data_IF_461443860904
#
_entry.id   IF_461443860904
#
_cell.length_a   1.000
_cell.length_b   1.000
_cell.length_c   1.000
_cell.angle_alpha   90.00
_cell.angle_beta   90.00
_cell.angle_gamma   90.00
#
_symmetry.space_group_name_H-M   'P 1'
#
loop_
_entity.id
_entity.type
_entity.pdbx_description
1 polymer ?
#
# COMPACT_ATOMS: atom_id res chain seq x y z
N UNK A 1 -56.26 42.80 39.56
CA UNK A 1 -57.33 43.26 38.54
C UNK A 1 -56.38 42.63 36.94
N UNK A 2 -57.41 42.02 36.41
CA UNK A 2 -57.10 41.99 35.05
C UNK A 2 -56.87 43.01 33.78
N UNK A 3 -56.16 43.04 32.89
CA UNK A 3 -56.75 43.75 31.71
C UNK A 3 -56.18 44.77 31.74
N UNK A 4 -55.22 44.97 30.00
CA UNK A 4 -55.66 44.03 29.19
C UNK A 4 -54.60 44.54 27.92
N UNK A 5 -54.12 43.84 27.13
CA UNK A 5 -54.40 43.39 25.78
C UNK A 5 -54.01 44.96 24.67
N UNK A 6 -52.59 44.25 23.59
CA UNK A 6 -53.18 44.65 22.27
C UNK A 6 -52.05 43.64 21.21
N UNK A 7 -52.83 43.00 20.67
CA UNK A 7 -52.24 42.05 19.74
C UNK A 7 -51.96 42.43 18.70
N UNK A 8 -51.08 41.74 17.63
CA UNK A 8 -50.83 41.25 16.46
C UNK A 8 -49.62 40.37 15.53
N UNK A 9 -50.18 39.51 15.40
CA UNK A 9 -49.81 38.66 14.01
C UNK A 9 -48.23 38.14 13.70
N UNK A 10 -48.20 36.65 13.93
CA UNK A 10 -47.66 35.88 13.14
C UNK A 10 -46.74 36.14 11.82
N UNK A 11 -45.64 35.83 12.15
CA UNK A 11 -45.10 34.82 11.08
C UNK A 11 -44.38 33.85 11.73
N UNK A 12 -44.26 32.68 11.54
CA UNK A 12 -43.02 31.60 11.71
C UNK A 12 -42.72 31.26 10.19
N UNK A 13 -41.36 31.52 10.45
CA UNK A 13 -40.32 30.79 9.35
C UNK A 13 -39.32 29.99 10.12
N UNK A 14 -38.71 28.82 9.13
CA UNK A 14 -38.30 28.00 9.93
C UNK A 14 -36.86 28.05 9.70
N UNK A 15 -36.26 27.36 11.38
CA UNK A 15 -34.88 27.76 11.57
C UNK A 15 -33.67 26.42 10.70
N UNK A 16 -33.26 27.25 9.40
CA UNK A 16 -32.73 26.33 8.51
C UNK A 16 -30.93 26.83 9.13
N UNK A 17 -30.87 25.74 9.97
CA UNK A 17 -29.59 25.43 9.49
C UNK A 17 -27.97 25.87 9.58
N UNK A 18 -27.43 26.45 10.62
CA UNK A 18 -26.17 26.80 11.30
C UNK A 18 -25.41 25.82 11.32
N UNK A 19 -25.25 25.19 10.82
CA UNK A 19 -24.21 23.51 10.74
C UNK A 19 -23.43 23.08 9.92
N UNK A 20 -23.34 24.34 9.01
CA UNK A 20 -21.94 23.65 8.11
C UNK A 20 -20.88 24.37 7.43
N UNK A 21 -20.53 24.76 8.53
CA UNK A 21 -18.92 26.00 8.71
C UNK A 21 -18.02 24.60 9.63
N UNK A 22 -16.56 24.09 9.13
CA UNK A 22 -15.50 23.13 9.19
C UNK A 22 -15.29 22.16 8.81
N UNK A 23 -15.61 22.22 7.02
CA UNK A 23 -14.66 21.07 6.48
C UNK A 23 -14.02 21.91 5.42
N UNK A 24 -12.65 21.79 5.63
CA UNK A 24 -11.86 22.68 4.68
C UNK A 24 -11.70 22.13 3.48
N UNK A 25 -12.59 21.90 2.05
CA UNK A 25 -12.32 21.61 0.81
C UNK A 25 -11.49 21.81 0.69
N UNK A 26 -10.21 21.50 0.68
CA UNK A 26 -8.62 21.65 -0.27
C UNK A 26 -9.30 21.18 -1.41
N UNK A 27 -8.66 21.65 -2.24
CA UNK A 27 -9.02 21.42 -3.58
C UNK A 27 -7.52 20.08 -3.78
N UNK A 28 -7.48 19.35 -4.63
CA UNK A 28 -6.45 18.48 -4.71
C UNK A 28 -4.99 19.05 -5.15
N UNK A 29 -5.54 20.40 -6.15
CA UNK A 29 -4.46 21.41 -6.50
C UNK A 29 -3.63 22.18 -5.59
N UNK A 30 -4.73 22.42 -4.35
CA UNK A 30 -4.03 23.21 -3.34
C UNK A 30 -2.96 22.07 -2.10
N UNK A 31 -3.40 21.05 -2.29
CA UNK A 31 -2.71 19.73 -1.23
C UNK A 31 -1.36 20.06 -2.17
N UNK A 32 -1.50 19.50 -3.25
CA UNK A 32 -0.14 19.54 -4.42
C UNK A 32 0.59 21.06 -4.25
N UNK A 33 0.03 22.22 -4.79
CA UNK A 33 0.99 23.32 -4.67
C UNK A 33 1.40 23.66 -2.71
N UNK A 34 1.17 22.94 -1.94
CA UNK A 34 1.34 22.91 -0.61
C UNK A 34 2.58 21.98 -0.70
N UNK A 35 2.61 20.69 -1.07
CA UNK A 35 3.43 19.88 -1.33
C UNK A 35 5.05 20.20 -1.86
N UNK A 36 4.23 20.96 -2.95
CA UNK A 36 5.68 21.52 -3.94
C UNK A 36 6.78 22.78 -3.28
N UNK A 37 6.08 23.45 -2.33
CA UNK A 37 6.77 24.88 -1.74
C UNK A 37 7.37 24.54 -0.69
N UNK A 38 8.19 23.55 -0.39
CA UNK A 38 8.68 23.40 0.37
C UNK A 38 10.30 22.65 0.89
N UNK A 39 10.77 23.35 0.03
CA UNK A 39 12.31 23.19 -0.50
C UNK A 39 13.55 23.51 0.33
N UNK A 40 14.20 22.45 0.59
CA UNK A 40 15.41 22.79 1.68
C UNK A 40 16.49 22.87 0.67
N UNK A 41 17.43 23.95 0.92
CA UNK A 41 18.39 24.53 -0.48
C UNK A 41 19.47 23.70 -0.25
N UNK A 42 20.19 23.00 -1.49
CA UNK A 42 20.99 21.83 -1.29
C UNK A 42 21.07 20.76 -1.92
N UNK A 43 19.76 20.58 -3.13
CA UNK A 43 19.17 19.32 -3.49
C UNK A 43 19.96 19.20 -5.02
N UNK A 44 20.55 17.90 -5.14
CA UNK A 44 20.92 17.77 -6.74
C UNK A 44 19.44 17.44 -7.72
N UNK A 45 18.53 17.23 -7.17
CA UNK A 45 17.65 17.03 -8.08
C UNK A 45 16.25 18.00 -7.87
N UNK A 46 15.75 18.74 -8.18
CA UNK A 46 14.69 19.73 -8.40
C UNK A 46 12.79 19.30 -8.10
N UNK A 47 12.06 19.41 -6.93
CA UNK A 47 10.95 18.99 -6.79
C UNK A 47 10.26 18.82 -7.67
N UNK A 48 9.79 19.35 -8.24
CA UNK A 48 9.13 19.55 -9.92
C UNK A 48 9.65 18.32 -11.03
N UNK A 49 10.97 17.37 -11.04
CA UNK A 49 11.45 17.13 -11.80
C UNK A 49 11.05 15.56 -11.50
N UNK A 50 11.14 15.34 -9.94
CA UNK A 50 11.18 14.44 -9.11
C UNK A 50 9.46 13.85 -9.14
N UNK A 51 8.62 14.53 -8.51
CA UNK A 51 7.10 14.47 -8.86
C UNK A 51 6.61 14.03 -10.45
N UNK A 52 7.32 14.57 -11.48
CA UNK A 52 7.09 14.61 -12.66
C UNK A 52 7.82 13.16 -13.43
N UNK A 53 8.80 12.90 -12.39
CA UNK A 53 9.18 11.26 -12.91
C UNK A 53 8.05 10.40 -12.40
N UNK A 54 7.94 10.64 -11.15
CA UNK A 54 7.14 9.89 -10.21
C UNK A 54 5.70 9.35 -11.04
N UNK A 55 5.20 10.60 -11.46
CA UNK A 55 3.86 10.69 -12.66
C UNK A 55 4.19 9.89 -13.79
N UNK A 56 5.48 10.49 -14.41
CA UNK A 56 5.49 9.36 -15.71
C UNK A 56 5.85 7.93 -15.27
N UNK A 57 6.79 7.36 -14.33
CA UNK A 57 6.88 5.96 -14.02
C UNK A 57 5.43 5.52 -14.02
N UNK A 58 4.61 5.84 -12.65
CA UNK A 58 3.31 5.28 -12.50
C UNK A 58 2.54 5.59 -13.87
N UNK A 59 2.32 6.16 -14.14
CA UNK A 59 1.43 6.32 -15.69
C UNK A 59 2.17 5.27 -17.09
N UNK A 60 3.27 5.01 -16.95
CA UNK A 60 4.08 3.83 -18.05
C UNK A 60 4.36 2.74 -17.54
N UNK A 61 4.06 2.39 -16.02
CA UNK A 61 3.78 0.98 -15.41
C UNK A 61 2.21 0.46 -15.90
N UNK A 62 1.38 1.39 -15.60
CA UNK A 62 -0.26 1.26 -15.63
C UNK A 62 -0.70 1.18 -17.28
N UNK A 63 -0.11 1.86 -18.23
CA UNK A 63 0.36 1.80 -19.53
C UNK A 63 0.32 0.92 -20.36
N UNK A 64 1.78 0.50 -20.06
CA UNK A 64 2.27 -1.01 -20.46
C UNK A 64 1.54 -2.09 -19.87
N UNK A 65 0.94 -2.26 -18.83
CA UNK A 65 0.10 -3.07 -18.30
C UNK A 65 -0.88 -3.59 -18.46
N UNK A 66 -1.54 -2.28 -19.04
CA UNK A 66 -3.75 -2.87 -19.56
C UNK A 66 -3.44 -2.33 -20.77
N UNK A 67 -2.43 -1.63 -21.42
CA UNK A 67 -2.54 -1.49 -23.19
C UNK A 67 -1.12 -2.02 -24.07
N UNK A 68 -1.05 -3.36 -23.86
CA UNK A 68 -0.03 -3.59 -24.27
C UNK A 68 -0.62 -4.24 -25.82
N UNK A 69 -1.77 -4.49 -26.31
CA UNK A 69 -2.45 -4.09 -27.71
C UNK A 69 -2.53 -3.31 -28.58
N UNK A 70 -2.80 -2.31 -27.57
CA UNK A 70 -2.69 -1.00 -28.14
C UNK A 70 -1.42 -0.44 -28.48
N UNK A 71 -0.30 -0.61 -28.12
CA UNK A 71 0.91 0.38 -27.68
C UNK A 71 1.49 -0.59 -28.61
N UNK A 72 1.93 -1.97 -28.29
CA UNK A 72 3.37 -2.95 -28.69
C UNK A 72 2.28 -3.36 -29.79
N UNK A 73 0.93 -2.98 -30.64
CA UNK A 73 0.30 -3.86 -31.09
C UNK A 73 0.45 -5.25 -31.63
N UNK A 74 0.28 -5.91 -30.51
CA UNK A 74 0.76 -7.39 -30.01
C UNK A 74 -1.01 -7.67 -30.31
N UNK A 75 -0.51 -8.88 -31.03
CA UNK A 75 -2.25 -9.40 -31.56
C UNK A 75 -3.19 -10.25 -30.39
N UNK A 76 -3.99 -10.21 -30.30
CA UNK A 76 -5.33 -10.74 -29.33
C UNK A 76 -5.07 -12.06 -28.73
N UNK A 77 -4.68 -11.72 -27.27
CA UNK A 77 -4.32 -13.15 -26.44
C UNK A 77 -5.22 -14.37 -26.78
N UNK A 78 -4.87 -15.21 -27.36
CA UNK A 78 -5.54 -16.72 -27.59
C UNK A 78 -5.89 -17.52 -26.19
N UNK A 79 -5.40 -17.13 -25.54
CA UNK A 79 -5.93 -17.88 -23.72
C UNK A 79 -5.78 -16.85 -22.57
N UNK A 80 -6.20 -17.24 -21.73
CA UNK A 80 -6.28 -16.84 -20.39
C UNK A 80 -4.57 -16.15 -20.32
N UNK A 81 -3.67 -17.36 -19.73
CA UNK A 81 -2.36 -17.88 -19.26
C UNK A 81 -1.47 -16.87 -19.95
N UNK A 82 -2.00 -16.81 -21.73
CA UNK A 82 -0.73 -16.04 -22.83
C UNK A 82 -0.93 -14.50 -21.91
N UNK A 83 -2.12 -14.03 -22.30
CA UNK A 83 -2.66 -12.69 -21.61
C UNK A 83 -1.87 -12.38 -20.31
N UNK A 84 -1.75 -13.38 -19.42
CA UNK A 84 -1.19 -13.13 -18.24
C UNK A 84 0.07 -12.83 -17.97
N UNK A 85 0.92 -13.90 -19.01
CA UNK A 85 2.51 -13.94 -19.19
C UNK A 85 2.96 -12.85 -19.87
N UNK A 86 1.90 -11.75 -20.87
CA UNK A 86 2.38 -10.68 -21.44
C UNK A 86 2.44 -9.27 -20.74
N UNK A 87 1.49 -9.40 -19.80
CA UNK A 87 1.57 -8.78 -18.26
C UNK A 87 2.70 -8.90 -17.79
N UNK A 88 2.91 -9.96 -17.24
CA UNK A 88 4.19 -10.20 -16.42
C UNK A 88 5.05 -9.46 -16.99
N UNK A 89 5.34 -9.93 -18.38
CA UNK A 89 6.48 -9.43 -19.22
C UNK A 89 6.46 -7.66 -19.18
N UNK A 90 5.57 -7.24 -19.45
CA UNK A 90 5.51 -5.94 -19.35
C UNK A 90 5.67 -5.04 -18.39
N UNK A 91 4.78 -5.95 -17.15
CA UNK A 91 5.38 -5.21 -15.60
C UNK A 91 6.63 -5.15 -15.46
N UNK A 92 7.60 -6.26 -15.87
CA UNK A 92 9.01 -6.78 -16.15
C UNK A 92 9.50 -5.49 -16.76
N UNK A 93 9.80 -5.44 -17.60
CA UNK A 93 10.14 -4.29 -18.68
C UNK A 93 9.98 -3.21 -18.00
N UNK A 94 9.08 -2.68 -17.94
CA UNK A 94 8.39 -1.52 -17.14
C UNK A 94 9.33 -0.81 -15.36
N UNK A 95 8.96 -1.96 -15.11
CA UNK A 95 10.33 -2.29 -13.77
C UNK A 95 11.78 -1.94 -14.02
N UNK A 96 12.26 -2.51 -14.69
CA UNK A 96 13.71 -2.57 -15.32
C UNK A 96 14.00 -1.17 -16.02
N UNK A 97 12.71 -0.59 -16.86
CA UNK A 97 13.00 0.34 -17.37
C UNK A 97 13.01 1.61 -15.82
N UNK A 98 12.16 1.79 -15.15
CA UNK A 98 12.09 2.38 -13.73
C UNK A 98 13.44 2.33 -12.87
N UNK A 99 13.92 1.13 -12.83
CA UNK A 99 15.02 1.10 -12.13
C UNK A 99 16.64 1.53 -12.98
N UNK A 100 16.55 1.75 -13.78
CA UNK A 100 17.43 2.23 -14.91
C UNK A 100 17.83 3.88 -14.78
N UNK A 101 15.97 4.18 -15.22
CA UNK A 101 16.07 5.70 -15.35
C UNK A 101 16.64 6.14 -13.48
N UNK A 102 15.30 5.62 -12.79
CA UNK A 102 16.24 6.10 -11.31
C UNK A 102 17.36 5.85 -11.38
N UNK A 103 18.31 5.09 -11.49
CA UNK A 103 19.79 4.84 -10.88
C UNK A 103 20.48 5.86 -11.88
N UNK A 104 19.97 6.50 -13.02
CA UNK A 104 20.76 7.69 -13.86
C UNK A 104 19.99 9.16 -13.32
N UNK A 105 18.77 9.07 -12.56
CA UNK A 105 18.59 10.23 -11.82
C UNK A 105 19.23 10.83 -10.15
N UNK A 106 19.38 9.83 -10.10
CA UNK A 106 19.99 9.51 -8.91
C UNK A 106 21.69 9.88 -8.40
N UNK A 107 21.96 11.05 -7.39
CA UNK A 107 23.44 11.24 -7.51
C UNK A 107 24.11 9.74 -6.96
N UNK A 108 24.37 8.81 -7.58
CA UNK A 108 25.28 8.00 -7.35
C UNK A 108 26.69 7.77 -7.66
N UNK A 109 26.99 7.66 -6.87
CA UNK A 109 28.78 7.56 -7.10
C UNK A 109 29.47 6.51 -7.48
N UNK A 110 29.03 5.38 -7.12
CA UNK A 110 29.36 4.36 -7.70
C UNK A 110 28.55 2.97 -8.31
N UNK A 111 28.59 2.55 -9.57
CA UNK A 111 28.35 1.83 -10.30
C UNK A 111 28.33 0.25 -10.13
N UNK A 112 28.74 0.49 -8.75
CA UNK A 112 28.89 -1.78 -8.24
C UNK A 112 27.62 -2.04 -7.91
N UNK A 113 27.27 -3.21 -8.49
CA UNK A 113 25.94 -3.68 -7.94
C UNK A 113 25.35 -3.60 -7.18
N UNK A 114 26.32 -3.85 -6.19
CA UNK A 114 25.91 -3.93 -4.71
C UNK A 114 25.56 -2.99 -4.11
N UNK A 115 26.24 -1.48 -4.40
CA UNK A 115 25.76 -0.08 -4.20
C UNK A 115 24.58 0.21 -4.60
N UNK A 116 24.25 -0.11 -6.00
CA UNK A 116 22.96 0.46 -6.96
C UNK A 116 21.93 -0.38 -6.07
N UNK A 117 21.79 -2.38 -5.94
CA UNK A 117 20.80 -3.02 -4.88
C UNK A 117 20.72 -2.12 -3.78
N UNK A 118 21.68 -1.64 -2.90
CA UNK A 118 21.67 -1.34 -1.64
C UNK A 118 20.68 0.60 -1.72
N UNK A 119 20.90 1.18 -2.96
CA UNK A 119 19.84 2.41 -3.18
C UNK A 119 18.78 1.86 -3.41
N UNK A 120 18.18 0.86 -4.10
CA UNK A 120 16.70 0.48 -3.90
C UNK A 120 16.02 -0.77 -2.82
N UNK A 121 16.91 -0.63 -1.88
CA UNK A 121 16.82 -1.32 -0.52
C UNK A 121 16.96 -2.64 -0.65
N UNK A 122 17.41 -3.24 -2.04
CA UNK A 122 18.12 -5.23 -2.43
C UNK A 122 19.18 -4.53 -1.51
N UNK A 123 19.24 -5.47 0.09
CA UNK A 123 20.51 -5.91 1.05
C UNK A 123 20.41 -6.96 1.32
N UNK A 124 20.97 -7.75 1.93
CA UNK A 124 21.06 -9.42 2.75
C UNK A 124 21.48 -8.81 4.33
N UNK A 125 21.89 -7.86 4.62
CA UNK A 125 22.45 -7.14 6.07
C UNK A 125 20.67 -7.24 6.56
N UNK A 126 20.52 -7.72 7.71
CA UNK A 126 19.42 -7.67 8.86
C UNK A 126 18.21 -7.90 8.32
N UNK A 127 18.45 -9.07 6.88
CA UNK A 127 17.36 -9.13 5.84
C UNK A 127 16.32 -10.04 6.87
N UNK A 128 16.27 -11.01 8.08
CA UNK A 128 15.17 -11.59 8.77
C UNK A 128 14.49 -10.77 9.46
N UNK A 129 15.39 -9.62 9.89
CA UNK A 129 14.48 -8.48 10.78
C UNK A 129 13.63 -7.98 9.51
N UNK A 130 14.19 -7.41 8.46
CA UNK A 130 13.44 -7.02 7.64
C UNK A 130 11.83 -8.00 7.01
N UNK A 131 11.88 -8.62 7.03
CA UNK A 131 10.95 -9.96 6.62
C UNK A 131 10.05 -10.31 7.98
N UNK A 132 10.86 -10.49 9.20
CA UNK A 132 9.70 -10.99 10.44
C UNK A 132 8.78 -9.66 11.19
N UNK A 133 9.84 -8.76 11.30
CA UNK A 133 9.09 -7.40 11.77
C UNK A 133 7.58 -6.79 11.66
N UNK A 134 8.24 -6.84 10.23
CA UNK A 134 7.22 -6.49 9.01
C UNK A 134 5.82 -7.65 8.77
N UNK A 135 6.20 -8.36 8.86
CA UNK A 135 5.19 -9.64 8.92
C UNK A 135 4.20 -9.38 10.05
N UNK A 136 4.84 -9.53 11.06
CA UNK A 136 4.43 -9.76 12.26
C UNK A 136 3.73 -8.36 12.70
N UNK A 137 3.80 -7.17 12.17
CA UNK A 137 3.09 -5.74 12.50
C UNK A 137 2.00 -6.25 11.52
N UNK A 138 2.13 -6.59 10.38
CA UNK A 138 1.18 -6.65 9.29
C UNK A 138 -0.17 -7.62 9.75
N UNK A 139 0.13 -9.28 10.33
CA UNK A 139 -0.41 -10.18 11.18
C UNK A 139 -1.52 -9.55 11.82
N UNK A 140 -0.99 -8.53 13.10
CA UNK A 140 -1.69 -8.30 13.73
C UNK A 140 -2.70 -7.26 13.45
N UNK A 141 -2.55 -6.50 12.20
CA UNK A 141 -4.13 -5.77 11.80
C UNK A 141 -5.37 -7.18 11.17
N UNK A 142 -4.58 -8.22 10.80
CA UNK A 142 -5.19 -9.35 10.70
C UNK A 142 -5.39 -10.17 11.35
N UNK A 143 -5.23 -10.17 12.71
CA UNK A 143 -5.33 -10.82 13.89
C UNK A 143 -6.82 -11.59 14.32
N UNK A 144 -7.96 -10.61 13.69
CA UNK A 144 -9.36 -11.33 13.50
C UNK A 144 -9.47 -12.17 12.33
N UNK A 145 -9.01 -11.90 11.06
CA UNK A 145 -9.27 -13.34 9.74
C UNK A 145 -8.50 -14.13 10.32
N UNK A 146 -7.11 -14.15 10.96
CA UNK A 146 -6.48 -15.52 11.42
C UNK A 146 -7.22 -16.28 12.44
N UNK A 147 -7.47 -15.83 13.60
CA UNK A 147 -8.11 -16.17 13.85
C UNK A 147 -9.70 -16.86 13.71
N UNK A 148 -10.80 -16.31 12.36
CA UNK A 148 -11.56 -16.89 12.22
C UNK A 148 -11.29 -18.00 11.43
N UNK A 149 -10.06 -17.89 10.74
CA UNK A 149 -9.70 -19.16 10.02
C UNK A 149 -8.93 -20.19 10.43
N UNK A 150 -8.58 -19.95 11.54
CA UNK A 150 -7.90 -21.18 12.51
C UNK A 150 -9.65 -21.65 13.25
N UNK A 151 -10.55 -20.96 13.52
CA UNK A 151 -11.50 -21.77 14.00
C UNK A 151 -12.33 -22.56 13.10
N UNK A 152 -12.57 -22.21 11.57
CA UNK A 152 -13.05 -22.75 10.55
C UNK A 152 -12.20 -24.17 10.38
N UNK A 153 -10.85 -24.23 10.44
CA UNK A 153 -10.27 -25.36 10.82
C UNK A 153 -10.33 -26.10 11.45
N UNK A 154 -10.24 -25.91 13.01
CA UNK A 154 -10.91 -26.47 14.27
C UNK A 154 -12.31 -27.08 14.27
N UNK A 155 -13.51 -26.32 13.38
CA UNK A 155 -14.63 -26.60 13.18
C UNK A 155 -14.40 -28.56 12.13
N UNK A 156 -13.92 -27.81 11.30
CA UNK A 156 -13.42 -29.32 10.38
C UNK A 156 -12.97 -30.38 10.70
N UNK A 157 -11.81 -30.19 11.74
CA UNK A 157 -11.07 -31.17 12.36
C UNK A 157 -11.70 -32.67 13.50
N UNK A 158 -12.94 -32.12 13.87
CA UNK A 158 -13.70 -32.55 14.37
C UNK A 158 -13.43 -32.49 15.63
N UNK A 159 -13.07 -31.14 16.72
CA UNK A 159 -13.16 -31.46 17.77
C UNK A 159 -12.18 -32.05 18.61
N UNK A 160 -11.02 -32.43 18.45
CA UNK A 160 -9.99 -32.96 19.12
C UNK A 160 -9.06 -32.19 19.63
N UNK A 161 -8.71 -32.05 21.34
CA UNK A 161 -7.86 -30.53 21.27
C UNK A 161 -6.53 -31.49 21.13
N UNK A 162 -5.63 -31.17 20.47
CA UNK A 162 -4.03 -30.51 20.87
C UNK A 162 -3.75 -29.59 20.63
N UNK A 163 -4.36 -28.40 20.49
CA UNK A 163 -3.80 -26.70 20.43
C UNK A 163 -2.62 -26.65 19.45
N UNK A 164 -1.69 -27.18 20.38
CA UNK A 164 -0.15 -27.33 19.59
C UNK A 164 -0.19 -28.01 17.95
N UNK A 165 -0.89 -29.33 17.71
CA UNK A 165 -1.04 -30.07 16.65
C UNK A 165 -1.70 -29.04 15.38
N UNK A 166 -2.87 -28.38 16.14
CA UNK A 166 -3.53 -27.84 14.94
C UNK A 166 -3.15 -26.03 14.66
N UNK A 167 -2.53 -25.38 15.23
CA UNK A 167 -1.35 -24.43 14.95
C UNK A 167 -0.68 -25.34 14.35
N UNK A 168 0.14 -26.23 14.26
CA UNK A 168 1.44 -26.64 13.45
C UNK A 168 0.44 -26.55 11.91
N UNK A 169 -0.33 -27.43 12.06
CA UNK A 169 -1.24 -27.73 10.86
C UNK A 169 -1.71 -26.58 9.70
N UNK A 170 -2.47 -25.55 10.77
CA UNK A 170 -2.52 -24.12 9.84
C UNK A 170 -1.44 -23.47 9.76
N UNK A 171 -0.03 -23.53 10.49
CA UNK A 171 1.15 -23.05 9.74
C UNK A 171 1.68 -23.95 8.39
N UNK A 172 1.61 -25.31 8.42
CA UNK A 172 1.76 -25.88 7.50
C UNK A 172 1.04 -25.95 5.97
N UNK A 173 -0.07 -25.91 6.27
CA UNK A 173 -1.42 -25.49 5.60
C UNK A 173 -0.87 -24.18 4.19
N UNK A 174 -0.63 -23.12 5.26
CA UNK A 174 -0.08 -21.88 3.95
C UNK A 174 1.02 -22.33 3.07
N UNK A 175 2.07 -22.60 3.55
CA UNK A 175 3.29 -23.09 2.42
C UNK A 175 2.22 -24.64 1.06
N UNK A 176 1.48 -25.25 1.84
CA UNK A 176 0.84 -26.31 1.00
C UNK A 176 -0.05 -25.73 0.13
N UNK A 177 -0.71 -25.07 0.48
CA UNK A 177 -1.27 -24.33 -0.17
C UNK A 177 -1.32 -23.27 -1.48
N UNK A 178 0.00 -22.07 -0.81
CA UNK A 178 0.57 -21.67 -1.86
C UNK A 178 1.48 -22.70 -3.07
N UNK A 179 2.16 -24.03 -2.73
CA UNK A 179 2.85 -24.94 -3.39
C UNK A 179 1.77 -25.58 -3.95
N UNK A 180 0.62 -25.97 -3.82
CA UNK A 180 -0.75 -26.60 -4.77
C UNK A 180 -1.25 -25.70 -5.13
N UNK A 181 -1.37 -24.50 -5.59
CA UNK A 181 -1.49 -23.05 -5.97
C UNK A 181 -0.68 -22.81 -6.86
N UNK A 182 1.14 -23.16 -7.06
CA UNK A 182 2.11 -22.46 -8.05
C UNK A 182 1.69 -23.14 -9.28
N UNK A 183 1.05 -24.06 -9.49
CA UNK A 183 0.37 -24.22 -10.91
C UNK A 183 -0.12 -22.93 -11.90
N UNK A 184 -1.35 -22.62 -10.45
CA UNK A 184 -2.10 -20.99 -11.18
C UNK A 184 -1.28 -19.88 -11.57
N UNK A 185 -1.29 -19.66 -12.67
CA UNK A 185 -0.97 -18.24 -12.91
C UNK A 185 -1.38 -17.28 -12.09
N UNK A 186 -2.59 -17.23 -11.53
CA UNK A 186 -3.10 -16.17 -10.81
C UNK A 186 -2.32 -15.78 -9.45
N UNK A 187 -2.21 -17.25 -8.80
CA UNK A 187 -1.45 -17.40 -8.03
C UNK A 187 0.23 -16.91 -7.71
N UNK A 188 0.78 -17.21 -8.59
CA UNK A 188 1.94 -16.35 -9.58
C UNK A 188 2.10 -14.93 -9.23
N UNK A 189 0.68 -14.13 -10.10
CA UNK A 189 0.65 -12.61 -10.25
C UNK A 189 0.57 -11.99 -8.79
N UNK A 190 -1.05 -13.03 -7.88
CA UNK A 190 -0.74 -12.21 -6.84
C UNK A 190 0.43 -11.96 -5.70
N UNK A 191 1.20 -13.55 -5.70
CA UNK A 191 1.68 -13.14 -4.42
C UNK A 191 3.23 -13.09 -5.09
N UNK A 192 3.76 -12.77 -6.26
CA UNK A 192 5.28 -12.83 -6.89
C UNK A 192 5.50 -11.71 -7.82
N UNK A 193 4.51 -11.89 -8.86
CA UNK A 193 4.81 -10.73 -10.06
C UNK A 193 4.48 -9.59 -9.27
N UNK A 194 2.72 -9.28 -8.84
CA UNK A 194 2.84 -7.86 -8.78
C UNK A 194 3.65 -7.43 -7.56
N UNK A 195 3.11 -8.28 -6.20
CA UNK A 195 4.00 -7.37 -5.07
C UNK A 195 5.35 -6.76 -5.15
N UNK A 196 6.29 -7.69 -6.01
CA UNK A 196 7.62 -7.71 -6.38
C UNK A 196 7.56 -6.23 -7.28
N UNK A 197 7.54 -6.60 -8.56
CA UNK A 197 7.03 -5.12 -9.52
C UNK A 197 6.71 -3.89 -8.93
N UNK A 198 5.29 -3.75 -8.51
CA UNK A 198 4.88 -2.79 -7.73
C UNK A 198 5.79 -2.31 -6.79
N UNK A 199 6.08 -2.96 -5.04
CA UNK A 199 7.30 -2.80 -4.50
C UNK A 199 8.21 -1.83 -5.19
N UNK A 200 8.96 -2.47 -6.12
CA UNK A 200 10.07 -1.98 -6.69
C UNK A 200 9.81 -0.72 -7.21
N UNK A 201 8.82 -0.45 -8.49
CA UNK A 201 8.76 0.92 -8.81
C UNK A 201 7.98 1.68 -8.18
N UNK A 202 7.28 1.41 -7.15
CA UNK A 202 6.75 2.78 -6.29
C UNK A 202 7.61 3.17 -4.39
N UNK A 203 7.92 1.77 -4.26
CA UNK A 203 8.86 1.98 -3.71
C UNK A 203 10.06 2.75 -3.35
N UNK A 204 10.58 1.23 -4.02
CA UNK A 204 12.66 1.79 -4.29
C UNK A 204 12.86 2.63 -5.48
N UNK A 205 12.07 2.79 -6.49
CA UNK A 205 12.16 4.07 -7.29
C UNK A 205 11.93 5.15 -6.83
N UNK A 206 10.41 5.31 -6.64
CA UNK A 206 10.09 6.72 -6.44
C UNK A 206 10.42 7.41 -4.67
N UNK A 207 10.44 6.36 -3.99
CA UNK A 207 10.77 7.30 -2.40
C UNK A 207 12.45 7.80 -2.80
N UNK A 208 13.17 7.12 -2.90
CA UNK A 208 14.60 8.08 -2.80
C UNK A 208 14.54 9.24 -4.14
N UNK A 209 13.69 9.15 -5.31
CA UNK A 209 13.92 10.03 -6.09
C UNK A 209 13.17 11.60 -5.14
N UNK A 210 11.96 11.21 -4.29
CA UNK A 210 11.62 12.33 -3.68
C UNK A 210 12.35 12.82 -2.36
N UNK A 211 12.84 11.96 -1.87
CA UNK A 211 14.06 11.88 -0.71
C UNK A 211 15.16 12.84 -0.86
N UNK A 212 15.77 12.39 -2.22
CA UNK A 212 17.01 13.75 -2.86
C UNK A 212 16.50 14.61 -3.56
N UNK A 213 14.89 15.06 -3.70
CA UNK A 213 14.32 16.35 -3.58
C UNK A 213 14.07 17.20 -2.61
N UNK A 214 14.57 16.65 -1.21
CA UNK A 214 14.19 17.07 -0.43
C UNK A 214 12.69 17.64 -0.07
N UNK A 215 11.67 16.34 -0.37
CA UNK A 215 10.51 16.05 -0.09
C UNK A 215 11.06 15.79 1.76
N UNK A 216 9.79 16.23 2.76
CA UNK A 216 9.79 16.05 3.66
C UNK A 216 9.24 14.20 3.83
N UNK A 217 9.94 13.28 4.79
CA UNK A 217 9.77 12.00 4.61
C UNK A 217 7.65 12.09 4.58
N UNK A 218 7.18 12.56 5.52
CA UNK A 218 5.60 12.31 5.18
C UNK A 218 4.84 12.53 4.01
N UNK A 219 5.34 13.57 3.20
CA UNK A 219 5.08 14.22 1.63
C UNK A 219 5.30 13.03 1.06
N UNK A 220 6.57 11.62 1.18
CA UNK A 220 7.04 11.05 0.51
C UNK A 220 5.91 9.58 1.07
N UNK A 221 5.84 9.60 2.21
CA UNK A 221 4.82 8.63 2.51
C UNK A 221 3.39 8.39 1.97
N UNK A 222 2.99 9.89 2.00
CA UNK A 222 1.49 9.93 1.51
C UNK A 222 1.47 10.34 -0.36
N UNK A 223 2.25 10.87 -0.81
CA UNK A 223 2.23 10.97 -2.17
C UNK A 223 2.02 9.84 -3.21
N UNK A 224 3.76 8.69 -2.93
CA UNK A 224 3.56 7.43 -3.63
C UNK A 224 2.28 6.28 -3.95
N UNK A 225 1.47 6.77 -2.40
CA UNK A 225 0.38 5.55 -2.35
C UNK A 225 -0.84 6.46 -3.28
N UNK A 226 -0.88 7.63 -3.67
CA UNK A 226 -1.85 8.47 -4.20
C UNK A 226 -1.77 8.19 -5.31
N UNK A 227 -0.10 8.44 -6.12
CA UNK A 227 -0.01 7.81 -7.72
C UNK A 227 -0.32 6.82 -7.61
N UNK A 228 -0.04 5.29 -7.02
CA UNK A 228 -0.29 3.89 -6.96
C UNK A 228 -1.83 3.83 -7.30
N UNK A 229 -2.72 4.59 -6.35
CA UNK A 229 -4.18 4.21 -6.08
C UNK A 229 -4.78 4.88 -7.31
N UNK A 230 -4.58 6.31 -7.84
CA UNK A 230 -4.96 6.46 -9.07
C UNK A 230 -4.73 5.79 -10.66
N UNK A 231 -3.11 5.12 -10.38
CA UNK A 231 -3.11 3.91 -11.69
C UNK A 231 -3.95 2.86 -11.68
N UNK A 232 -5.08 2.49 -10.15
CA UNK A 232 -5.89 1.32 -10.46
C UNK A 232 -7.26 1.99 -10.19
N UNK A 233 -7.27 3.01 -10.47
CA UNK A 233 -8.74 3.52 -11.00
C UNK A 233 -9.06 2.83 -12.28
N UNK A 234 -7.90 2.46 -13.50
CA UNK A 234 -8.69 2.07 -14.07
C UNK A 234 -9.11 0.87 -14.25
N UNK A 235 -9.09 0.10 -13.44
CA UNK A 235 -9.69 -0.95 -12.88
C UNK A 235 -11.43 -0.93 -12.42
N UNK A 236 -11.32 0.29 -12.38
CA UNK A 236 -12.81 0.88 -11.90
C UNK A 236 -13.98 0.90 -13.06
N UNK A 237 -12.92 1.52 -14.50
CA UNK A 237 -13.83 1.73 -15.44
C UNK A 237 -14.19 0.06 -15.38
N UNK A 238 -13.38 -0.99 -15.59
CA UNK A 238 -14.14 -2.05 -16.55
C UNK A 238 -14.39 -2.91 -15.53
N UNK A 239 -14.72 -2.80 -14.16
CA UNK A 239 -15.90 -3.71 -13.32
C UNK A 239 -16.89 -2.92 -13.70
N UNK A 240 -16.87 -1.63 -13.74
CA UNK A 240 -18.24 -0.67 -13.56
C UNK A 240 -19.11 -1.17 -14.97
N UNK A 241 -17.99 -1.15 -15.94
CA UNK A 241 -18.85 -1.60 -17.33
C UNK A 241 -19.69 -3.16 -17.30
N UNK A 242 -19.28 -3.84 -17.10
CA UNK A 242 -19.40 -5.33 -16.83
C UNK A 242 -20.70 -6.05 -16.06
N UNK A 243 -20.82 -5.38 -14.75
CA UNK A 243 -21.31 -5.78 -14.22
C UNK A 243 -22.96 -5.64 -13.43
N UNK A 244 -23.46 -4.03 -14.43
CA UNK A 244 -24.91 -3.71 -14.13
C UNK A 244 -24.96 -3.61 -12.70
N UNK A 245 -24.27 -2.96 -11.64
CA UNK A 245 -25.17 -3.05 -10.53
C UNK A 245 -24.96 -1.87 -10.37
N UNK A 246 -26.16 -1.13 -9.08
CA UNK A 246 -26.46 0.25 -9.13
C UNK A 246 -25.09 1.10 -8.36
N UNK A 247 -24.97 2.37 -9.10
CA UNK A 247 -23.64 3.42 -9.40
C UNK A 247 -23.22 3.50 -7.72
N UNK A 248 -24.45 3.80 -6.13
CA UNK A 248 -23.94 4.06 -4.76
C UNK A 248 -22.92 2.76 -4.98
N UNK A 249 -23.47 0.96 -4.86
CA UNK A 249 -23.06 0.05 -4.70
C UNK A 249 -21.74 0.20 -4.92
N UNK A 250 -21.27 0.05 -6.48
CA UNK A 250 -20.32 -0.26 -7.50
C UNK A 250 -18.95 1.15 -6.91
N UNK A 251 -20.11 2.36 -6.60
CA UNK A 251 -18.71 3.36 -6.01
C UNK A 251 -18.33 3.18 -4.63
N UNK A 252 -19.09 2.68 -3.71
CA UNK A 252 -18.73 2.09 -2.19
C UNK A 252 -17.63 1.05 -2.36
N UNK A 253 -17.73 0.04 -2.87
CA UNK A 253 -16.81 -0.69 -2.81
C UNK A 253 -15.60 -0.26 -3.29
N UNK A 254 -15.47 -0.03 -4.69
CA UNK A 254 -14.37 0.71 -5.21
C UNK A 254 -13.37 1.81 -4.21
N UNK A 255 -14.53 2.84 -3.93
CA UNK A 255 -13.80 3.59 -2.89
C UNK A 255 -13.58 2.86 -1.83
N UNK A 256 -14.01 2.02 -1.24
CA UNK A 256 -13.16 0.86 -0.05
C UNK A 256 -11.97 0.54 -0.21
N UNK A 257 -12.38 -0.07 -1.72
CA UNK A 257 -11.01 -0.93 -2.01
C UNK A 257 -9.79 0.26 -2.38
N UNK A 258 -10.21 1.45 -3.06
CA UNK A 258 -9.06 2.23 -3.02
C UNK A 258 -8.20 3.04 -2.15
N UNK A 259 -9.47 3.04 -0.97
CA UNK A 259 -8.81 3.77 0.22
C UNK A 259 -8.42 2.87 0.71
N UNK A 260 -8.42 1.25 1.10
CA UNK A 260 -7.65 0.23 1.62
C UNK A 260 -5.98 0.57 0.70
N UNK A 261 -6.07 0.62 -0.65
CA UNK A 261 -4.55 0.25 -1.53
C UNK A 261 -4.16 1.69 -0.67
N UNK A 262 -4.50 2.74 -0.63
CA UNK A 262 -4.53 4.02 -0.45
C UNK A 262 -3.18 4.09 1.26
N UNK A 263 -4.50 3.83 2.30
CA UNK A 263 -3.58 3.17 3.49
C UNK A 263 -2.84 2.25 3.62
N UNK A 264 -2.75 0.74 3.03
CA UNK A 264 -1.69 -0.06 2.51
C UNK A 264 -0.60 0.78 1.95
N UNK A 265 -0.62 1.51 1.17
CA UNK A 265 1.00 2.25 0.88
C UNK A 265 1.14 2.88 1.53
N UNK A 266 0.64 3.51 1.95
CA UNK A 266 1.33 4.28 3.11
C UNK A 266 2.33 3.43 4.54
N UNK A 267 1.44 2.52 4.63
CA UNK A 267 1.74 1.56 5.38
C UNK A 267 3.51 1.44 4.79
N UNK A 268 3.53 0.85 4.00
CA UNK A 268 4.54 0.09 2.84
C UNK A 268 5.38 1.15 2.23
N UNK A 269 5.02 2.44 2.36
CA UNK A 269 6.33 3.48 2.34
C UNK A 269 6.73 3.67 3.82
N UNK A 270 6.02 3.77 4.85
CA UNK A 270 6.63 3.87 6.06
C UNK A 270 7.59 2.70 6.48
N UNK A 271 7.21 1.49 6.08
CA UNK A 271 7.80 0.67 6.39
C UNK A 271 9.57 0.25 5.61
N UNK A 272 9.38 0.90 4.34
CA UNK A 272 10.58 1.34 3.43
C UNK A 272 11.14 2.29 3.79
N UNK A 273 11.07 3.31 4.24
CA UNK A 273 11.81 4.50 5.16
C UNK A 273 12.18 4.26 5.86
N UNK A 274 11.50 3.57 6.94
CA UNK A 274 12.15 3.39 8.63
C UNK A 274 13.16 1.72 8.38
N UNK A 275 13.30 1.32 7.18
CA UNK A 275 14.00 -0.13 7.63
C UNK A 275 15.19 0.29 6.47
N UNK A 276 14.61 0.97 5.51
CA UNK A 276 15.92 0.94 4.54
C UNK A 276 16.12 -0.49 3.69
N UNK A 277 14.85 -1.42 3.70
CA UNK A 277 14.86 -2.55 3.23
C UNK A 277 13.62 -2.73 2.08
N UNK A 278 13.84 -3.78 1.01
CA UNK A 278 12.19 -3.68 0.40
C UNK A 278 11.84 -4.84 1.00
N UNK A 279 12.50 -5.79 1.42
CA UNK A 279 11.71 -7.11 2.08
C UNK A 279 10.81 -6.50 2.52
N UNK A 280 11.04 -5.76 3.55
CA UNK A 280 9.54 -5.14 4.18
C UNK A 280 8.36 -4.81 3.81
N UNK A 281 7.80 -3.72 3.03
CA UNK A 281 6.88 -3.20 2.06
C UNK A 281 6.64 -4.79 1.65
N UNK A 282 7.60 -5.29 0.54
CA UNK A 282 7.24 -6.76 0.16
C UNK A 282 6.84 -7.72 0.90
N UNK A 283 6.90 -8.36 1.83
CA UNK A 283 6.25 -9.60 2.62
C UNK A 283 5.20 -8.69 3.26
N UNK A 284 5.06 -7.59 3.69
CA UNK A 284 4.06 -6.95 3.98
C UNK A 284 2.79 -7.30 3.13
N UNK A 285 3.17 -6.61 1.76
CA UNK A 285 2.18 -6.50 0.31
C UNK A 285 2.14 -8.22 -0.01
N UNK A 286 2.98 -9.32 0.04
CA UNK A 286 2.27 -10.43 -0.61
C UNK A 286 1.41 -11.14 0.67
N UNK A 287 1.62 -10.90 2.28
CA UNK A 287 0.40 -11.18 3.18
C UNK A 287 -0.51 -10.37 3.22
N UNK A 288 -0.38 -9.20 2.60
CA UNK A 288 -2.38 -8.88 2.58
C UNK A 288 -2.61 -9.06 1.46
N UNK A 289 -2.35 -9.59 0.03
CA UNK A 289 -2.36 -10.37 -0.98
C UNK A 289 -3.14 -11.39 -0.53
N UNK A 290 -2.41 -12.23 0.08
CA UNK A 290 -2.77 -13.82 0.73
C UNK A 290 -4.05 -13.54 1.58
N UNK A 291 -4.41 -12.66 2.52
CA UNK A 291 -5.06 -12.55 3.56
C UNK A 291 -6.40 -11.93 2.93
N UNK A 292 -6.32 -10.70 1.84
CA UNK A 292 -7.36 -9.86 1.00
C UNK A 292 -7.66 -9.09 2.11
N UNK A 293 -8.99 -8.65 2.30
CA UNK A 293 -9.31 -7.66 3.10
C UNK A 293 -9.51 -7.73 4.80
N UNK A 294 -9.39 -7.14 5.64
CA UNK A 294 -9.66 -7.75 6.84
C UNK A 294 -10.70 -7.41 7.44
N UNK A 295 -11.14 -8.56 8.13
CA UNK A 295 -12.35 -9.23 8.53
C UNK A 295 -12.75 -8.02 9.65
N UNK A 296 -13.27 -6.98 9.67
CA UNK A 296 -13.78 -6.06 10.64
C UNK A 296 -14.50 -6.32 11.67
N UNK A 297 -15.66 -7.17 11.30
CA UNK A 297 -16.55 -7.86 12.08
C UNK A 297 -17.26 -9.16 11.56
N UNK A 298 -17.78 -10.16 12.86
CA UNK A 298 -18.12 -11.35 12.17
C UNK A 298 -19.71 -11.13 13.07
N UNK A 299 -20.64 -11.59 13.07
CA UNK A 299 -21.82 -11.34 13.79
C UNK A 299 -21.37 -12.63 14.60
N UNK A 300 -21.98 -13.14 15.74
CA UNK A 300 -22.27 -14.15 16.40
C UNK A 300 -20.45 -14.78 16.93
N UNK A 301 -19.53 -14.18 16.80
CA UNK A 301 -18.19 -14.49 17.45
C UNK A 301 -17.40 -13.81 17.72
N UNK A 302 -17.86 -13.40 19.04
CA UNK A 302 -17.20 -12.30 19.79
C UNK A 302 -15.47 -12.51 20.14
N UNK A 303 -14.99 -13.62 20.05
CA UNK A 303 -13.75 -14.12 19.97
C UNK A 303 -13.07 -13.09 18.82
N UNK A 304 -13.43 -13.26 17.37
CA UNK A 304 -12.51 -12.97 16.44
C UNK A 304 -12.99 -11.37 16.22
N UNK A 305 -13.68 -10.68 16.52
CA UNK A 305 -13.94 -9.22 17.15
C UNK A 305 -13.02 -8.96 18.20
N UNK A 306 -12.87 -9.67 19.37
CA UNK A 306 -11.92 -8.98 20.42
C UNK A 306 -10.30 -9.49 19.62
N UNK A 307 -10.04 -10.55 19.02
CA UNK A 307 -9.12 -10.84 18.35
C UNK A 307 -8.17 -9.39 17.12
N UNK A 308 -9.15 -8.80 16.97
CA UNK A 308 -9.17 -7.83 15.47
C UNK A 308 -8.57 -6.86 17.01
N UNK A 309 -9.50 -6.69 17.41
CA UNK A 309 -9.09 -4.83 18.48
C UNK A 309 -8.22 -5.06 19.58
N UNK A 310 -7.73 -6.23 19.67
CA UNK A 310 -6.09 -6.35 20.69
C UNK A 310 -5.16 -6.55 19.30
N UNK A 311 -5.23 -7.24 17.80
CA UNK A 311 -4.47 -6.76 17.48
C UNK A 311 -4.22 -5.48 16.53
N UNK A 312 -5.14 -4.54 16.25
CA UNK A 312 -4.88 -3.22 15.97
C UNK A 312 -4.32 -2.29 17.37
N UNK A 313 -4.63 -2.69 18.89
CA UNK A 313 -3.52 -1.96 19.74
C UNK A 313 -2.77 -2.64 19.69
N UNK A 314 -2.14 -3.98 19.25
CA UNK A 314 -1.42 -4.16 19.59
C UNK A 314 0.07 -3.94 18.21
N UNK A 315 -0.62 -3.67 17.40
CA UNK A 315 0.07 -2.93 15.69
C UNK A 315 0.56 -1.26 16.29
N UNK A 316 -0.70 -0.45 16.82
CA UNK A 316 -0.16 0.93 17.06
C UNK A 316 0.89 0.98 18.37
N UNK A 317 0.63 0.04 19.32
CA UNK A 317 1.77 -0.06 20.20
C UNK A 317 3.05 -0.12 19.15
N UNK A 318 3.02 -1.28 18.79
CA UNK A 318 4.66 -2.13 18.53
C UNK A 318 5.06 -1.74 16.66
N UNK A 319 4.05 -0.80 16.53
CA UNK A 319 4.71 0.03 14.93
C UNK A 319 6.05 0.51 15.19
N UNK A 320 5.96 1.89 15.99
CA UNK A 320 7.44 2.45 16.15
C UNK A 320 8.45 1.50 17.00
N UNK A 321 8.41 0.82 17.79
CA UNK A 321 9.58 -0.22 18.51
C UNK A 321 10.11 -0.68 17.38
N UNK A 322 8.62 -2.06 16.35
CA UNK A 322 9.12 -2.70 16.02
C UNK A 322 9.94 -2.23 14.58
N UNK A 323 9.88 -1.13 14.29
CA UNK A 323 10.41 -0.05 12.92
C UNK A 323 11.49 0.78 13.64
N UNK A 324 12.30 0.72 14.44
CA UNK A 324 13.38 1.16 14.84
C UNK A 324 14.12 0.98 14.45
N UNK A 325 14.53 2.45 13.33
CA UNK A 325 16.00 2.06 12.25
C UNK A 325 17.17 0.96 12.44
N UNK A 326 17.66 1.51 13.34
CA UNK A 326 19.00 0.43 14.28
C UNK A 326 19.09 -0.57 14.19
N UNK A 327 17.44 -1.12 14.40
CA UNK A 327 17.42 -2.72 14.27
C UNK A 327 17.63 -3.49 13.33
N UNK A 328 17.92 -2.79 11.53
CA UNK A 328 17.27 -3.10 10.52
C UNK A 328 19.00 -2.45 9.90
N UNK A 329 19.66 -1.80 10.50
CA UNK A 329 20.82 -0.60 9.79
C UNK A 329 22.33 -1.11 10.91
N UNK A 330 23.24 -1.27 10.45
CA UNK A 330 24.61 -0.60 11.45
C UNK A 330 24.63 0.84 11.91
N UNK A 331 24.78 1.60 10.81
CA UNK A 331 24.74 3.19 10.75
C UNK A 331 23.28 3.64 10.83
N UNK A 332 23.30 4.66 11.04
CA UNK A 332 21.86 5.63 11.36
C UNK A 332 22.10 7.08 11.50
N UNK A 333 23.30 7.74 11.29
CA UNK A 333 23.87 8.62 10.75
C UNK A 333 24.74 9.22 9.74
N UNK A 334 24.37 10.41 9.00
CA UNK A 334 25.57 10.67 7.33
C UNK A 334 25.01 9.75 6.59
N UNK A 335 23.91 9.40 6.62
CA UNK A 335 23.73 9.07 5.13
C UNK A 335 23.24 9.43 3.97
N UNK A 336 23.72 9.21 2.88
CA UNK A 336 22.92 9.37 1.25
C UNK A 336 21.07 9.74 1.46
N UNK A 337 20.85 11.42 0.60
CA UNK A 337 19.46 10.89 0.84
C UNK A 337 18.22 10.15 0.07
N UNK A 338 18.58 9.21 -0.48
CA UNK A 338 18.10 8.49 -0.80
C UNK A 338 17.73 7.46 0.70
N UNK A 339 18.01 7.46 1.70
CA UNK A 339 17.92 6.83 2.73
C UNK A 339 17.35 7.53 3.69
N UNK A 340 15.92 7.20 3.69
CA UNK A 340 14.86 7.80 4.41
C UNK A 340 14.98 7.67 5.63
N UNK A 341 15.19 6.97 6.71
CA UNK A 341 16.01 6.18 7.90
C UNK A 341 16.86 7.33 8.81
N UNK A 342 17.21 7.94 8.30
CA UNK A 342 18.19 8.67 8.87
C UNK A 342 17.87 10.07 9.20
N UNK A 343 16.59 10.86 8.34
CA UNK A 343 16.16 11.60 8.26
C UNK A 343 15.22 12.12 9.11
N UNK A 344 14.76 10.74 10.22
CA UNK A 344 13.70 10.47 10.83
C UNK A 344 14.08 11.40 12.09
N UNK A 345 14.77 11.66 12.51
CA UNK A 345 15.07 11.98 13.48
C UNK A 345 14.35 13.30 14.62
#
# INVERSE_FOLDING_TARGET
>A
SFTGLRKSTSEEKPATSTFSRWIPRRSFRQVFHYILNMSVDGESISMPVAVAACVAMALFYVFILYAPTVILRLPEASSFSNFMIRRFICAAVSTVASLVFTAFVLPIKSWEASHILGVFGIRADHLWQGVLYPLLLTSLVYAGSLVSELLSLLEENGGGCSSFTDIKSFVQTIPACVLAGASNISVWRNLVVAPLTEELVFRACMIPLLLCAGFRIYSAIFLCPILFSLAHLNHFREMYIRHNRSYLKASLIVGLQLGYTVVFGAYASFLFIRTGHLSAPLFAHVFCNYMGLPRLYAPGKGLVSAAFLFGVVGFVSLLFPLTKSLMYNNRTNDCPCWLGYCLWN
#
